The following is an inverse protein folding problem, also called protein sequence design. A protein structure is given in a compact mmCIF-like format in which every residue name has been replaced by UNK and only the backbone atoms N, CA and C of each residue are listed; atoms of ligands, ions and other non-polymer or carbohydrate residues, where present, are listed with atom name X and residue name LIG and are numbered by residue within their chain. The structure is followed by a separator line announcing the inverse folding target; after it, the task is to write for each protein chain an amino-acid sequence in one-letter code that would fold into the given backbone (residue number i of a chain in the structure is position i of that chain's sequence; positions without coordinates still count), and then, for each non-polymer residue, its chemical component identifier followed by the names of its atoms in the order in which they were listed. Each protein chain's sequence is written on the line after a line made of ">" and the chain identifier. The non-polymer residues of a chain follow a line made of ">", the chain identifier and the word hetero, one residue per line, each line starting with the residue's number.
data_IF_325417688832
#
_entry.id   IF_325417688832
#
_cell.length_a   1.000
_cell.length_b   1.000
_cell.length_c   1.000
_cell.angle_alpha   90.00
_cell.angle_beta   90.00
_cell.angle_gamma   90.00
#
_symmetry.space_group_name_H-M   'P 1'
#
loop_
_entity.id
_entity.type
_entity.pdbx_description
1 polymer ?
#
# COMPACT_ATOMS: atom_id res chain seq x y z
N UNK A 1 -22.52 7.98 15.30
CA UNK A 1 -21.66 7.38 13.92
C UNK A 1 -22.73 7.52 13.14
N UNK A 2 -22.60 7.64 11.71
CA UNK A 2 -23.78 7.54 10.53
C UNK A 2 -24.12 6.04 10.61
N UNK A 3 -24.98 5.53 9.97
CA UNK A 3 -25.21 4.39 9.50
C UNK A 3 -24.26 4.14 7.99
N UNK A 4 -23.36 4.71 7.94
CA UNK A 4 -22.77 4.51 6.48
C UNK A 4 -21.09 4.23 6.86
N UNK A 5 -20.84 5.06 7.81
CA UNK A 5 -19.95 4.89 8.67
C UNK A 5 -19.76 3.61 9.48
N UNK A 6 -20.99 3.12 9.65
CA UNK A 6 -20.99 1.76 10.53
C UNK A 6 -21.12 0.86 9.80
N UNK A 7 -21.32 0.89 8.35
CA UNK A 7 -20.83 -0.42 7.44
C UNK A 7 -19.88 -0.62 6.76
N UNK A 8 -18.87 0.72 7.03
CA UNK A 8 -17.50 0.73 6.80
C UNK A 8 -16.95 -0.15 7.42
N UNK A 9 -17.14 0.50 8.79
CA UNK A 9 -15.95 -0.62 10.24
C UNK A 9 -16.37 -2.02 9.76
N UNK A 10 -17.89 -2.04 9.90
CA UNK A 10 -18.15 -3.87 9.67
C UNK A 10 -17.67 -4.47 8.31
N UNK A 11 -17.44 -3.32 7.22
CA UNK A 11 -16.45 -4.34 6.26
C UNK A 11 -14.91 -4.39 6.37
N UNK A 12 -14.58 -3.76 6.80
CA UNK A 12 -13.16 -3.19 7.73
C UNK A 12 -12.87 -4.66 8.29
N UNK A 13 -14.03 -4.63 9.72
CA UNK A 13 -13.55 -5.61 10.20
C UNK A 13 -13.84 -6.59 9.44
N UNK A 14 -14.68 -7.21 8.70
CA UNK A 14 -15.01 -8.67 8.00
C UNK A 14 -13.72 -9.13 6.99
N UNK A 15 -13.13 -7.45 6.50
CA UNK A 15 -12.07 -8.05 6.01
C UNK A 15 -10.60 -8.44 6.82
N UNK A 16 -10.63 -7.97 8.01
CA UNK A 16 -9.39 -8.44 8.98
C UNK A 16 -9.89 -9.92 9.53
N UNK A 17 -11.10 -10.04 9.38
CA UNK A 17 -11.22 -11.40 9.93
C UNK A 17 -11.19 -12.62 8.65
N UNK A 18 -11.56 -12.18 7.77
CA UNK A 18 -10.96 -13.09 6.37
C UNK A 18 -9.82 -12.94 6.50
N UNK A 19 -8.84 -11.94 6.48
CA UNK A 19 -7.34 -12.39 6.14
C UNK A 19 -7.45 -13.28 7.19
N UNK A 20 -7.47 -13.03 8.64
CA UNK A 20 -6.87 -14.10 9.91
C UNK A 20 -7.74 -15.58 9.17
N UNK A 21 -8.81 -15.59 8.87
CA UNK A 21 -8.91 -17.27 8.87
C UNK A 21 -8.18 -17.86 7.45
N UNK A 22 -8.34 -17.27 6.46
CA UNK A 22 -7.29 -17.22 5.31
C UNK A 22 -6.19 -17.92 5.44
N UNK A 23 -5.87 -16.94 6.50
CA UNK A 23 -4.06 -16.98 6.66
C UNK A 23 -4.19 -18.63 7.37
N UNK A 24 -5.01 -18.34 8.36
CA UNK A 24 -4.88 -19.77 9.53
C UNK A 24 -5.24 -21.08 8.21
N UNK A 25 -5.74 -20.99 7.44
CA UNK A 25 -6.47 -21.89 6.82
C UNK A 25 -5.44 -22.42 5.45
N UNK A 26 -4.70 -21.43 5.73
CA UNK A 26 -3.21 -21.83 4.42
C UNK A 26 -1.83 -22.31 5.09
N UNK A 27 -1.52 -22.35 6.37
CA UNK A 27 -0.61 -22.45 7.63
C UNK A 27 -0.01 -24.03 7.12
N UNK A 28 -1.51 -25.30 7.19
CA UNK A 28 -1.03 -26.76 6.90
C UNK A 28 -0.13 -27.14 5.76
N UNK A 29 -1.10 -26.07 4.59
CA UNK A 29 -0.42 -26.50 3.01
C UNK A 29 0.74 -25.70 2.92
N UNK A 30 1.37 -24.92 3.89
CA UNK A 30 2.35 -24.26 3.25
C UNK A 30 3.65 -25.21 3.94
N UNK A 31 3.45 -25.39 5.01
CA UNK A 31 3.83 -26.29 5.78
C UNK A 31 4.16 -27.41 4.95
N UNK A 32 3.44 -27.99 4.79
CA UNK A 32 3.48 -29.16 3.63
C UNK A 32 4.08 -29.24 2.42
N UNK A 33 4.30 -28.13 1.86
CA UNK A 33 5.01 -27.54 0.33
C UNK A 33 5.73 -27.12 1.03
N UNK A 34 6.91 -26.97 1.99
CA UNK A 34 7.79 -26.33 2.71
C UNK A 34 7.80 -25.03 2.69
N UNK A 35 7.26 -24.06 2.39
CA UNK A 35 7.39 -22.83 2.31
C UNK A 35 7.94 -22.08 3.33
N UNK A 36 8.37 -23.04 4.45
CA UNK A 36 9.37 -21.83 5.89
C UNK A 36 10.08 -21.43 4.97
N UNK A 37 10.83 -19.97 5.58
CA UNK A 37 11.80 -19.42 4.26
C UNK A 37 13.23 -19.60 5.35
N UNK A 38 12.81 -19.74 6.63
CA UNK A 38 13.93 -19.39 7.98
C UNK A 38 14.17 -20.97 8.14
N UNK A 39 15.25 -21.49 8.66
CA UNK A 39 15.67 -22.67 9.36
C UNK A 39 15.18 -22.74 10.77
N UNK A 40 15.09 -22.18 11.86
CA UNK A 40 14.78 -22.03 12.75
C UNK A 40 14.02 -20.72 12.86
N UNK A 41 12.29 -20.69 12.80
CA UNK A 41 11.79 -20.03 13.30
C UNK A 41 11.72 -19.11 14.81
N UNK A 42 11.77 -20.09 15.49
CA UNK A 42 12.70 -19.55 17.27
C UNK A 42 13.29 -18.27 17.05
N UNK A 43 14.60 -18.35 16.38
CA UNK A 43 16.16 -17.59 15.97
C UNK A 43 15.62 -15.99 16.27
N UNK A 44 15.66 -15.02 17.10
CA UNK A 44 14.80 -13.54 17.50
C UNK A 44 16.21 -12.63 16.03
N UNK A 45 17.35 -13.55 15.81
CA UNK A 45 17.77 -12.67 15.06
C UNK A 45 17.19 -12.60 13.18
N UNK A 46 16.25 -13.42 12.88
CA UNK A 46 15.10 -13.44 11.99
C UNK A 46 14.51 -12.27 11.72
N UNK A 47 13.95 -12.08 13.25
CA UNK A 47 13.39 -10.23 13.17
C UNK A 47 14.13 -9.02 12.99
N UNK A 48 15.66 -9.18 13.03
CA UNK A 48 16.84 -8.67 12.53
C UNK A 48 17.06 -8.48 11.10
N UNK A 49 17.25 -9.38 10.59
CA UNK A 49 17.20 -9.90 8.94
C UNK A 49 15.77 -9.19 8.36
N UNK A 50 14.77 -9.26 8.51
CA UNK A 50 13.53 -8.69 7.88
C UNK A 50 13.65 -7.32 7.91
N UNK A 51 13.68 -6.87 9.43
CA UNK A 51 13.90 -5.45 9.62
C UNK A 51 14.98 -5.14 8.26
N UNK A 52 16.23 -5.33 8.76
CA UNK A 52 16.76 -4.86 7.57
C UNK A 52 16.31 -5.10 6.33
N UNK A 53 15.82 -6.08 5.56
CA UNK A 53 15.14 -6.06 4.46
C UNK A 53 13.94 -5.02 4.27
N UNK A 54 12.87 -5.26 5.07
CA UNK A 54 12.03 -3.98 5.35
C UNK A 54 12.57 -2.38 4.96
N UNK A 55 13.83 -2.18 5.61
CA UNK A 55 14.52 -0.94 5.27
C UNK A 55 15.08 -0.58 4.01
N UNK A 56 15.78 -1.91 3.47
CA UNK A 56 16.28 -1.47 2.18
C UNK A 56 15.41 -1.67 0.79
N UNK A 57 14.28 -2.34 1.01
CA UNK A 57 12.91 -2.61 0.34
C UNK A 57 12.30 -1.38 -0.14
N UNK A 58 12.48 0.08 2.03
CA UNK A 58 11.68 0.98 1.34
C UNK A 58 12.27 2.01 1.17
N UNK A 59 14.41 1.91 1.56
CA UNK A 59 15.11 3.15 0.24
C UNK A 59 15.44 2.51 -1.04
N UNK A 60 14.84 1.23 -1.69
CA UNK A 60 14.47 1.28 -3.17
C UNK A 60 13.30 1.92 -3.36
N UNK A 61 12.18 1.75 -3.11
CA UNK A 61 10.78 2.41 -2.96
C UNK A 61 11.37 3.75 -3.16
N UNK A 62 11.75 4.24 -2.56
CA UNK A 62 12.05 5.85 -1.94
C UNK A 62 13.05 6.90 -2.91
N UNK A 63 13.70 5.61 -3.84
CA UNK A 63 14.94 5.62 -4.81
C UNK A 63 14.25 5.78 -6.81
N UNK A 64 13.22 4.77 -5.92
CA UNK A 64 12.32 4.19 -7.96
C UNK A 64 11.43 5.97 -7.29
N UNK A 65 11.04 6.37 -6.34
CA UNK A 65 10.21 7.32 -6.69
C UNK A 65 11.33 9.47 -6.71
N UNK A 66 12.19 8.99 -6.12
CA UNK A 66 13.31 9.94 -6.31
C UNK A 66 13.85 10.60 -7.71
N UNK A 67 13.36 9.16 -8.59
CA UNK A 67 14.06 8.95 -10.23
C UNK A 67 12.35 8.78 -10.98
N UNK A 68 11.41 9.50 -10.82
CA UNK A 68 10.01 9.50 -11.34
C UNK A 68 10.19 7.91 -11.61
N UNK A 69 10.01 6.76 -11.46
CA UNK A 69 9.87 5.27 -11.80
C UNK A 69 8.40 4.65 -11.60
N UNK A 70 7.56 5.51 -11.54
CA UNK A 70 6.15 5.48 -11.30
C UNK A 70 5.61 3.85 -12.10
N UNK A 71 6.06 3.92 -12.98
CA UNK A 71 6.10 2.35 -14.55
C UNK A 71 6.46 1.58 -13.33
N UNK A 72 7.92 1.50 -13.29
CA UNK A 72 8.54 0.36 -12.96
C UNK A 72 7.94 0.21 -11.12
N UNK A 73 7.52 0.40 -10.22
CA UNK A 73 6.82 0.71 -9.68
C UNK A 73 5.84 -0.25 -9.10
N UNK A 74 4.62 0.54 -10.02
CA UNK A 74 3.66 -0.33 -10.52
C UNK A 74 3.61 -2.13 -10.66
N UNK A 75 4.55 -1.96 -11.77
CA UNK A 75 4.94 -2.84 -12.31
C UNK A 75 5.59 -3.89 -11.12
N UNK A 76 6.38 -3.78 -10.21
CA UNK A 76 7.06 -4.51 -9.74
C UNK A 76 5.53 -4.62 -8.11
N UNK A 77 5.33 -3.88 -8.15
CA UNK A 77 4.04 -4.25 -7.01
C UNK A 77 3.01 -5.45 -7.72
N UNK A 78 2.58 -4.86 -8.84
CA UNK A 78 1.53 -6.05 -9.82
C UNK A 78 2.32 -7.51 -9.55
N UNK A 79 3.56 -7.56 -9.46
CA UNK A 79 4.48 -8.52 -10.10
C UNK A 79 4.29 -9.51 -8.77
N UNK A 80 4.66 -8.91 -7.52
CA UNK A 80 4.53 -9.33 -6.23
C UNK A 80 3.55 -9.83 -5.89
N UNK A 81 2.34 -8.84 -6.46
CA UNK A 81 1.16 -9.24 -5.96
C UNK A 81 0.68 -10.81 -6.81
N UNK A 82 0.97 -11.05 -8.39
CA UNK A 82 0.57 -12.28 -8.72
C UNK A 82 1.56 -13.12 -8.04
N UNK A 83 2.85 -12.84 -7.57
CA UNK A 83 3.94 -13.76 -7.17
C UNK A 83 2.99 -14.12 -5.84
N UNK A 84 2.43 -13.50 -5.00
CA UNK A 84 1.95 -14.14 -3.53
C UNK A 84 1.15 -14.55 -3.79
N UNK A 85 -0.02 -14.41 -5.24
CA UNK A 85 -1.23 -14.80 -5.48
C UNK A 85 -1.16 -16.49 -6.00
N UNK A 86 0.37 -16.58 -6.82
CA UNK A 86 0.55 -18.08 -6.94
C UNK A 86 0.80 -18.90 -6.09
N UNK A 87 1.56 -18.38 -5.10
CA UNK A 87 1.51 -19.25 -3.92
C UNK A 87 0.35 -19.47 -3.27
N UNK A 88 -0.31 -18.65 -3.03
CA UNK A 88 -2.16 -19.21 -2.35
C UNK A 88 -2.21 -20.20 -3.31
N UNK A 89 -2.65 -20.09 -4.58
CA UNK A 89 -3.11 -20.90 -5.81
C UNK A 89 -2.45 -22.03 -5.97
N UNK A 90 -1.45 -22.40 -5.76
CA UNK A 90 -0.58 -23.26 -5.80
C UNK A 90 -0.23 -24.22 -4.68
N UNK A 91 -0.77 -23.48 -3.29
CA UNK A 91 -1.53 -24.43 -1.98
C UNK A 91 -2.62 -24.73 -2.44
N UNK A 92 -3.65 -24.50 -2.70
CA UNK A 92 -5.46 -24.68 -3.05
C UNK A 92 -5.38 -25.31 -4.21
N UNK A 93 -4.98 -25.49 -5.25
CA UNK A 93 -5.10 -26.60 -6.82
C UNK A 93 -4.17 -27.33 -7.11
N UNK A 94 -4.36 -28.23 -7.08
CA UNK A 94 -3.65 -29.24 -7.65
C UNK A 94 -3.01 -28.85 -8.71
N UNK A 95 -3.67 -28.49 -10.20
CA UNK A 95 -3.13 -28.14 -11.18
C UNK A 95 -2.12 -26.91 -11.39
N UNK A 96 -1.10 -27.31 -11.29
CA UNK A 96 0.14 -25.84 -11.82
C UNK A 96 -0.18 -24.83 -12.58
N UNK A 97 -0.62 -25.66 -13.93
CA UNK A 97 -1.10 -24.18 -14.86
C UNK A 97 -2.55 -23.72 -14.43
N UNK A 98 -3.25 -24.11 -13.68
CA UNK A 98 -4.08 -23.47 -13.50
C UNK A 98 -4.05 -22.46 -12.34
N UNK A 99 -2.97 -22.30 -11.61
CA UNK A 99 -2.65 -21.40 -10.52
C UNK A 99 -1.59 -20.58 -11.24
N UNK A 100 -1.32 -20.82 -11.79
CA UNK A 100 -0.50 -20.25 -12.51
C UNK A 100 -1.94 -19.38 -13.60
N UNK A 101 -2.27 -19.43 -14.73
CA UNK A 101 -3.82 -19.16 -14.67
C UNK A 101 -4.13 -18.56 -13.88
N UNK A 102 -4.51 -18.21 -12.67
CA UNK A 102 -5.32 -17.64 -11.91
C UNK A 102 -4.50 -16.42 -11.38
N UNK A 103 -2.88 -16.48 -10.71
CA UNK A 103 -2.02 -15.52 -10.68
C UNK A 103 -2.30 -14.60 -11.68
N UNK A 104 -1.64 -15.44 -12.79
CA UNK A 104 -1.43 -14.28 -13.62
C UNK A 104 -3.24 -13.51 -14.59
N UNK A 105 -4.18 -14.30 -13.76
CA UNK A 105 -5.41 -13.18 -14.14
C UNK A 105 -5.97 -11.79 -13.05
N UNK A 106 -5.29 -12.34 -11.65
CA UNK A 106 -5.14 -11.69 -10.36
C UNK A 106 -4.20 -10.17 -10.92
N UNK A 107 -2.94 -10.80 -11.81
CA UNK A 107 -2.32 -9.63 -12.03
C UNK A 107 -2.66 -8.18 -13.17
N UNK A 108 -3.21 -9.13 -13.74
CA UNK A 108 -3.99 -9.17 -15.69
C UNK A 108 -4.90 -7.72 -14.79
N UNK A 109 -6.09 -8.55 -13.91
CA UNK A 109 -7.00 -7.60 -13.15
C UNK A 109 -6.41 -5.91 -12.41
N UNK A 110 -5.54 -6.41 -12.06
CA UNK A 110 -4.88 -5.19 -10.85
C UNK A 110 -4.13 -4.18 -12.08
N UNK A 111 -3.51 -4.92 -13.36
CA UNK A 111 -3.16 -3.86 -13.84
C UNK A 111 -3.82 -3.28 -15.28
N UNK A 112 -5.15 -3.54 -15.61
CA UNK A 112 -6.10 -3.39 -16.45
C UNK A 112 -7.26 -2.83 -16.01
N UNK A 113 -7.62 -3.15 -14.53
CA UNK A 113 -9.24 -2.83 -14.45
C UNK A 113 -8.92 -2.39 -12.62
N UNK A 114 -8.17 -1.65 -12.26
CA UNK A 114 -8.09 -1.68 -10.69
C UNK A 114 -9.24 -1.04 -9.69
N UNK A 115 -9.79 -1.47 -9.96
CA UNK A 115 -11.54 -0.92 -9.11
C UNK A 115 -10.82 -1.33 -7.59
N UNK A 116 -11.22 -0.99 -6.88
CA UNK A 116 -11.26 -0.87 -5.04
C UNK A 116 -11.96 -2.63 -5.33
N UNK A 117 -12.79 -2.57 -5.42
CA UNK A 117 -12.96 -4.58 -5.03
C UNK A 117 -11.87 -5.25 -5.62
N UNK A 118 -11.51 -5.11 -6.43
CA UNK A 118 -10.16 -6.28 -7.21
C UNK A 118 -9.20 -5.64 -6.46
N UNK A 119 -8.70 -4.46 -6.25
CA UNK A 119 -7.90 -4.13 -5.38
C UNK A 119 -8.14 -4.96 -3.97
N UNK A 120 -9.37 -4.67 -3.40
CA UNK A 120 -9.46 -4.83 -1.79
C UNK A 120 -9.32 -6.70 -2.11
N UNK A 121 -9.93 -7.64 -2.89
CA UNK A 121 -10.00 -8.69 -3.23
C UNK A 121 -8.37 -9.40 -3.23
N UNK A 122 -7.75 -8.50 -4.06
CA UNK A 122 -6.10 -9.22 -4.41
C UNK A 122 -5.71 -9.22 -2.76
N UNK A 123 -5.94 -7.20 -2.52
CA UNK A 123 -5.18 -7.41 -1.03
C UNK A 123 -5.49 -7.94 -0.05
N UNK A 124 -6.81 -8.68 0.50
CA UNK A 124 -7.59 -9.99 1.18
C UNK A 124 -6.66 -11.24 0.74
N UNK A 125 -6.27 -11.73 -0.32
CA UNK A 125 -6.02 -12.70 -0.87
C UNK A 125 -4.41 -12.64 -0.33
N UNK A 126 -3.54 -11.39 -0.98
CA UNK A 126 -1.94 -11.03 -0.37
C UNK A 126 -2.23 -11.28 0.77
N UNK A 127 -2.86 -10.78 1.78
CA UNK A 127 -2.96 -10.34 3.15
C UNK A 127 -3.03 -11.69 3.79
N UNK A 128 -3.90 -12.53 3.43
CA UNK A 128 -3.98 -14.15 3.75
C UNK A 128 -2.84 -14.55 3.58
N UNK A 129 -2.55 -14.61 2.33
CA UNK A 129 -1.29 -15.50 1.97
C UNK A 129 -0.13 -15.19 2.57
N UNK A 130 0.58 -13.66 2.59
CA UNK A 130 1.61 -13.36 3.38
C UNK A 130 1.65 -13.35 4.65
N UNK A 131 0.72 -13.23 5.30
CA UNK A 131 0.54 -13.41 6.90
C UNK A 131 0.08 -14.93 7.25
N UNK A 132 0.13 -16.11 6.27
CA UNK A 132 0.21 -17.18 6.58
C UNK A 132 1.82 -17.62 6.35
N UNK A 133 2.66 -17.03 5.51
CA UNK A 133 4.07 -17.19 4.73
C UNK A 133 4.84 -16.84 6.06
N UNK A 134 4.62 -15.52 6.45
CA UNK A 134 5.06 -15.06 8.43
C UNK A 134 4.66 -15.62 9.07
N UNK A 135 3.41 -15.88 9.49
CA UNK A 135 3.19 -17.05 10.55
C UNK A 135 3.77 -18.64 10.43
N UNK A 136 4.43 -19.01 9.83
CA UNK A 136 5.42 -20.59 9.30
C UNK A 136 6.68 -19.91 9.70
N UNK A 137 6.93 -18.92 9.70
CA UNK A 137 8.27 -18.55 8.77
C UNK A 137 9.26 -17.98 10.56
N UNK A 138 7.59 -17.48 11.46
CA UNK A 138 7.69 -16.74 12.61
C UNK A 138 7.37 -17.24 13.58
N UNK A 139 8.39 -17.72 14.63
CA UNK A 139 7.68 -18.29 15.91
C UNK A 139 7.47 -16.71 16.71
N UNK A 140 6.93 -17.82 18.03
CA UNK A 140 6.30 -16.28 18.92
C UNK A 140 7.14 -15.21 19.27
N UNK A 141 8.13 -15.95 19.77
CA UNK A 141 9.19 -14.52 19.83
C UNK A 141 9.99 -13.72 18.79
N UNK A 142 10.41 -14.05 18.25
CA UNK A 142 10.92 -13.23 16.86
C UNK A 142 9.56 -12.37 16.23
N UNK A 143 8.55 -13.27 16.53
CA UNK A 143 7.27 -12.58 15.58
C UNK A 143 6.93 -11.34 16.78
N UNK A 144 6.80 -11.49 18.07
CA UNK A 144 6.66 -10.30 18.91
C UNK A 144 7.35 -9.13 18.54
N UNK A 145 9.16 -9.43 18.89
CA UNK A 145 9.95 -8.75 18.62
C UNK A 145 9.84 -7.57 17.17
N UNK A 146 9.81 -8.42 16.45
CA UNK A 146 9.43 -7.54 14.96
C UNK A 146 7.94 -6.35 14.98
N UNK A 147 6.96 -7.10 15.84
CA UNK A 147 5.66 -6.67 15.74
C UNK A 147 6.06 -5.34 16.89
N UNK A 148 6.82 -5.16 17.65
CA UNK A 148 7.25 -4.80 18.65
C UNK A 148 8.01 -3.30 18.41
N UNK A 149 9.02 -3.84 17.42
CA UNK A 149 10.21 -2.92 16.56
C UNK A 149 8.67 -1.75 15.88
N UNK A 150 8.10 -2.55 15.04
CA UNK A 150 7.15 -2.05 14.04
C UNK A 150 6.35 -1.09 14.71
N UNK A 151 5.43 -1.62 15.56
CA UNK A 151 4.56 -0.18 16.22
C UNK A 151 5.19 0.43 16.73
N UNK A 152 6.72 0.67 17.76
CA UNK A 152 7.53 1.69 17.78
C UNK A 152 7.70 2.53 16.53
N UNK A 153 7.75 2.14 15.43
CA UNK A 153 8.06 3.11 14.64
C UNK A 153 7.46 3.83 14.50
N UNK A 154 6.09 2.92 13.95
CA UNK A 154 4.37 3.97 13.42
C UNK A 154 3.97 4.43 14.57
N UNK A 155 4.30 4.32 15.67
CA UNK A 155 4.14 5.81 16.97
C UNK A 155 5.10 6.63 16.73
N UNK A 156 6.41 6.68 16.47
CA UNK A 156 6.98 7.66 16.77
C UNK A 156 6.93 8.24 15.16
N UNK A 157 6.86 7.79 14.18
CA UNK A 157 6.50 8.20 12.48
C UNK A 157 5.18 9.43 12.91
N UNK A 158 3.74 8.76 13.29
CA UNK A 158 2.98 9.46 13.47
C UNK A 158 2.98 10.30 14.34
N UNK A 159 3.24 10.03 15.56
CA UNK A 159 3.05 11.42 16.67
C UNK A 159 4.15 12.25 17.03
N UNK A 160 5.48 12.20 16.45
CA UNK A 160 6.69 12.61 16.79
C UNK A 160 7.28 13.50 15.48
N UNK A 161 7.89 12.16 14.48
CA UNK A 161 8.01 13.06 13.02
C UNK A 161 6.94 13.72 12.34
N UNK A 162 5.54 12.97 12.24
CA UNK A 162 4.08 13.43 11.30
C UNK A 162 4.80 13.17 10.10
N UNK A 163 6.08 11.95 9.93
CA UNK A 163 6.65 12.05 8.33
C UNK A 163 5.25 11.38 7.77
N UNK A 164 4.35 10.49 8.20
CA UNK A 164 3.28 9.71 7.55
C UNK A 164 2.15 10.84 6.93
N UNK A 165 2.31 11.88 7.74
CA UNK A 165 1.88 12.99 7.44
C UNK A 165 1.81 13.87 6.28
N UNK A 166 2.74 13.99 6.64
CA UNK A 166 3.74 15.19 5.52
C UNK A 166 3.91 14.01 4.41
N UNK A 167 3.80 13.28 4.11
CA UNK A 167 4.22 12.07 3.23
C UNK A 167 2.35 12.12 2.21
N UNK A 168 1.31 12.37 3.30
CA UNK A 168 -0.11 12.16 2.86
C UNK A 168 -0.43 13.97 1.85
N UNK A 169 0.37 14.58 1.75
CA UNK A 169 0.57 15.54 0.90
C UNK A 169 0.98 15.03 -0.36
N UNK A 170 1.94 14.02 -0.92
CA UNK A 170 2.98 13.89 -1.87
C UNK A 170 2.97 12.67 -2.23
N UNK A 171 2.19 11.49 -1.94
CA UNK A 171 2.14 10.39 -2.06
C UNK A 171 0.70 9.90 -3.05
N UNK A 172 -0.12 10.22 -2.85
CA UNK A 172 -1.49 9.94 -3.37
C UNK A 172 -1.50 9.20 -4.80
N UNK A 173 -0.94 9.91 -5.82
CA UNK A 173 -0.86 9.72 -6.96
C UNK A 173 -0.23 8.21 -7.77
N UNK A 174 -0.67 7.45 -7.23
CA UNK A 174 0.09 5.70 -7.56
C UNK A 174 -0.66 4.84 -7.65
N UNK A 175 -2.02 5.50 -7.60
CA UNK A 175 -3.09 3.73 -7.45
C UNK A 175 -3.00 2.67 -7.30
N UNK A 176 -1.64 2.24 -5.79
CA UNK A 176 -1.28 1.04 -6.24
C UNK A 176 -1.40 0.11 -5.17
N UNK A 177 -1.95 -1.06 -5.25
CA UNK A 177 -3.48 -1.76 -4.25
C UNK A 177 -2.22 -2.35 -2.73
N UNK A 178 -1.47 -0.96 -2.49
CA UNK A 178 -1.07 -1.05 -1.16
C UNK A 178 -2.13 -0.37 -0.35
N UNK A 179 -2.92 -0.16 -0.34
CA UNK A 179 -3.85 0.41 0.69
C UNK A 179 -5.45 0.10 0.58
N UNK A 180 -5.74 -0.70 1.37
CA UNK A 180 -7.56 -1.20 1.37
C UNK A 180 -8.47 0.03 1.04
N UNK A 181 -9.33 -0.37 0.41
CA UNK A 181 -10.54 1.24 0.33
C UNK A 181 -11.59 0.84 0.79
N UNK A 182 -12.36 1.21 1.57
CA UNK A 182 -13.62 0.95 2.75
C UNK A 182 -14.50 2.13 1.97
N UNK A 183 -15.23 2.09 1.19
CA UNK A 183 -16.53 2.58 0.15
C UNK A 183 -17.52 2.90 1.21
N UNK A 184 -17.99 4.52 1.55
CA UNK A 184 -19.31 4.48 2.78
C UNK A 184 -20.10 4.05 1.45
N UNK A 185 -20.49 4.05 0.44
CA UNK A 185 -21.34 4.27 -0.24
C UNK A 185 -21.02 2.81 -1.75
N UNK A 186 -21.89 1.92 -1.81
CA UNK A 186 -21.75 0.92 -2.68
C UNK A 186 -21.21 0.84 -4.23
N UNK A 187 -21.63 2.64 -4.78
CA UNK A 187 -21.62 3.46 -6.16
C UNK A 187 -20.40 3.44 -6.27
N UNK A 188 -19.56 3.76 -5.50
CA UNK A 188 -18.35 4.45 -5.30
C UNK A 188 -17.30 3.61 -6.73
N UNK A 189 -16.89 4.44 -7.24
CA UNK A 189 -15.92 3.92 -8.40
C UNK A 189 -14.09 4.63 -8.40
N UNK A 190 -13.58 3.93 -8.13
CA UNK A 190 -12.17 4.40 -7.78
C UNK A 190 -12.05 5.23 -9.37
N UNK A 191 -12.11 4.45 -10.79
CA UNK A 191 -12.35 4.80 -11.88
C UNK A 191 -13.16 5.73 -12.10
N UNK A 192 -14.41 6.05 -11.67
CA UNK A 192 -15.42 7.35 -11.58
C UNK A 192 -15.01 8.32 -10.94
N UNK A 193 -14.73 7.88 -9.62
CA UNK A 193 -14.74 9.71 -8.71
C UNK A 193 -13.15 10.32 -9.50
N UNK A 194 -12.99 11.21 -9.01
CA UNK A 194 -11.81 11.96 -9.04
C UNK A 194 -10.90 12.18 -7.73
N UNK A 195 -11.35 10.82 -7.29
CA UNK A 195 -10.06 10.64 -6.72
C UNK A 195 -8.68 10.62 -7.13
N UNK A 196 -8.56 10.47 -8.69
CA UNK A 196 -7.39 10.56 -9.35
C UNK A 196 -7.34 11.59 -10.46
N UNK A 197 -8.14 13.13 -9.99
CA UNK A 197 -8.18 14.18 -10.92
C UNK A 197 -8.26 15.54 -10.03
N UNK A 198 -8.30 15.26 -8.74
CA UNK A 198 -7.91 16.41 -7.38
C UNK A 198 -6.20 16.08 -7.52
N UNK A 199 -5.87 15.26 -7.83
CA UNK A 199 -4.45 15.14 -7.99
C UNK A 199 -3.99 15.43 -9.49
N UNK A 200 -5.05 16.00 -10.02
CA UNK A 200 -4.51 16.59 -11.71
C UNK A 200 -4.61 18.24 -11.78
N UNK A 201 -5.27 18.82 -11.00
CA UNK A 201 -5.73 20.44 -11.20
C UNK A 201 -5.13 21.06 -10.49
N UNK A 202 -3.49 20.35 -9.43
CA UNK A 202 -2.92 21.69 -8.72
C UNK A 202 -1.59 21.51 -9.89
N UNK A 203 -1.55 21.10 -11.03
CA UNK A 203 -0.54 21.10 -11.91
C UNK A 203 -0.27 21.98 -12.96
N UNK A 204 -1.11 23.22 -13.11
CA UNK A 204 -1.33 23.94 -13.98
C UNK A 204 -1.39 25.37 -13.16
N UNK A 205 -0.59 25.63 -12.10
CA UNK A 205 -0.68 27.01 -11.42
C UNK A 205 0.92 27.35 -10.84
N UNK A 206 2.17 27.21 -11.54
CA UNK A 206 2.99 27.67 -10.78
C UNK A 206 4.75 27.47 -11.86
N UNK A 207 4.41 28.24 -13.44
CA UNK A 207 6.19 28.93 -13.43
C UNK A 207 5.47 30.36 -14.48
N UNK A 208 5.59 31.13 -13.40
CA UNK A 208 6.31 32.34 -14.33
C UNK A 208 7.29 33.16 -13.26
N UNK A 209 8.39 32.73 -12.76
CA UNK A 209 9.40 33.76 -12.94
C UNK A 209 9.58 34.60 -13.89
N UNK A 210 9.65 35.98 -13.80
CA UNK A 210 10.41 36.62 -14.26
C UNK A 210 10.86 38.22 -13.66
N UNK A 211 11.97 38.20 -12.42
CA UNK A 211 12.53 39.63 -12.22
C UNK A 211 12.97 40.56 -13.26
N UNK A 212 12.58 41.62 -12.58
CA UNK A 212 13.65 43.02 -13.41
C UNK A 212 13.18 44.24 -12.12
N UNK A 213 14.48 44.46 -11.88
CA UNK A 213 14.27 45.87 -11.45
C UNK A 213 14.14 47.07 -12.15
N UNK A 214 13.59 48.26 -11.53
CA UNK A 214 13.91 49.25 -11.32
C UNK A 214 13.43 50.39 -10.29
N UNK A 215 14.65 51.30 -9.35
CA UNK A 215 14.16 51.91 -8.90
C UNK A 215 13.30 53.24 -8.83
N UNK A 216 12.96 54.14 -8.43
CA UNK A 216 12.91 55.45 -8.25
C UNK A 216 11.21 56.57 -8.69
N UNK A 217 11.05 57.91 -7.71
CA UNK A 217 10.45 58.19 -7.51
C UNK A 217 9.01 58.77 -7.60
N UNK A 218 8.38 59.86 -6.94
CA UNK A 218 7.72 60.71 -6.66
C UNK A 218 7.01 61.21 -7.46
N UNK A 219 5.72 61.71 -6.47
CA UNK A 219 4.83 62.28 -7.38
C UNK A 219 3.61 62.56 -6.43
N UNK A 220 3.56 63.75 -5.78
CA UNK A 220 2.53 63.99 -5.39
C UNK A 220 0.65 64.36 -6.11
N UNK A 221 -0.16 64.53 -5.36
CA UNK A 221 -1.67 65.45 -5.75
C UNK A 221 -2.61 64.22 -6.58
N UNK A 222 -3.77 64.93 -6.35
CA UNK A 222 -4.56 65.53 -5.46
C UNK A 222 -6.12 65.26 -6.09
N UNK A 223 -7.30 65.40 -5.52
CA UNK A 223 -8.75 65.59 -5.60
C UNK A 223 -9.45 64.41 -5.84
N UNK A 224 -10.28 64.46 -4.80
CA UNK A 224 -11.65 65.22 -4.22
C UNK A 224 -12.72 65.21 -5.93
N UNK A 225 -13.74 64.31 -5.52
CA UNK A 225 -15.07 64.67 -5.95
C UNK A 225 -16.09 63.36 -5.93
N UNK A 226 -17.29 63.09 -5.16
CA UNK A 226 -18.01 63.55 -4.57
C UNK A 226 -19.16 62.36 -4.37
#
# INVERSE_FOLDING_TARGET
>A
MSRRAYRGVALAALIFLVVQVGALALVPTFFEQGYQTVEDPSDPTNSLLYIGAIIAMTAFMLAAFKYDLDQLIRLVIVFTSGLLAWYVFAALVPSALVAVGLSAAVALALLVYPEWYVIDAAGVLMGAGAAALFGISFGLLPAIVLLSVLAVYDAISVYKTKHMLDLAEGVMDLRIPVVLVIPTTLSYSILGDEFARDANEVSDGGNATDGGESAAAAGSDTEAET
#
